data_IF_683085409371
#
_entry.id   IF_683085409371
#
_cell.length_a   1.000
_cell.length_b   1.000
_cell.length_c   1.000
_cell.angle_alpha   90.00
_cell.angle_beta   90.00
_cell.angle_gamma   90.00
#
_symmetry.space_group_name_H-M   'P 1'
#
loop_
_entity.id
_entity.type
_entity.pdbx_description
1 polymer ?
#
# COMPACT_ATOMS: atom_id res chain seq x y z
N UNK A 1 -1.72 7.66 -6.40
CA UNK A 1 -3.00 6.90 -6.13
C UNK A 1 -2.58 5.23 -5.88
N UNK A 2 -3.53 5.34 -4.76
CA UNK A 2 -3.15 3.97 -4.00
C UNK A 2 -4.77 3.34 -4.59
N UNK A 3 -5.07 2.15 -5.08
CA UNK A 3 -6.08 1.79 -5.23
C UNK A 3 -6.65 0.26 -4.98
N UNK A 4 -5.56 -0.63 -4.33
CA UNK A 4 -5.42 -1.92 -3.83
C UNK A 4 -6.31 -1.09 -2.46
N UNK A 5 -7.11 -2.54 -1.93
CA UNK A 5 -8.02 -2.49 -0.46
C UNK A 5 -8.42 -1.28 -0.23
N UNK A 6 -9.39 -0.64 -1.11
CA UNK A 6 -10.41 0.92 -1.04
C UNK A 6 -11.30 0.21 -1.44
N UNK A 7 -12.88 0.56 -0.74
CA UNK A 7 -13.85 0.59 -1.32
C UNK A 7 -14.17 1.82 -2.59
N UNK A 8 -14.78 0.96 -3.27
CA UNK A 8 -14.98 1.20 -4.94
C UNK A 8 -13.71 1.73 -5.56
N UNK A 9 -12.71 1.20 -5.49
CA UNK A 9 -11.42 1.24 -6.37
C UNK A 9 -11.46 -0.18 -6.82
N UNK A 10 -10.81 -0.53 -7.55
CA UNK A 10 -10.21 -1.75 -8.96
C UNK A 10 -9.02 -1.93 -9.35
N UNK A 11 -8.64 -3.27 -9.84
CA UNK A 11 -7.16 -2.78 -11.02
C UNK A 11 -7.36 -2.39 -12.29
N UNK A 12 -8.93 -2.38 -12.36
CA UNK A 12 -9.13 -1.60 -13.48
C UNK A 12 -9.67 -0.23 -13.29
N UNK A 13 -9.41 0.24 -12.55
CA UNK A 13 -10.01 1.94 -12.59
C UNK A 13 -8.52 2.65 -12.32
N UNK A 14 -7.55 1.76 -11.41
CA UNK A 14 -5.91 2.10 -11.33
C UNK A 14 -5.82 1.93 -12.71
N UNK A 15 -5.65 1.06 -13.76
CA UNK A 15 -5.03 1.05 -14.77
C UNK A 15 -5.70 2.45 -15.90
N UNK A 16 -7.15 2.32 -15.75
CA UNK A 16 -7.29 3.67 -16.73
C UNK A 16 -6.94 4.71 -16.37
N UNK A 17 -6.76 4.99 -14.91
CA UNK A 17 -5.94 6.10 -14.38
C UNK A 17 -4.96 6.03 -14.79
N UNK A 18 -3.74 5.19 -14.92
CA UNK A 18 -2.65 5.24 -15.15
C UNK A 18 -2.56 5.91 -16.84
N UNK A 19 -2.88 4.76 -18.12
CA UNK A 19 -2.95 5.24 -18.77
C UNK A 19 -3.44 6.70 -19.51
N UNK A 20 -4.99 7.41 -18.39
CA UNK A 20 -5.55 8.58 -19.21
C UNK A 20 -3.92 9.52 -18.80
N UNK A 21 -3.09 9.29 -17.40
CA UNK A 21 -1.95 10.21 -16.59
C UNK A 21 -0.99 10.11 -18.18
N UNK A 22 -0.72 8.98 -18.97
CA UNK A 22 0.20 9.05 -19.54
C UNK A 22 -0.35 9.62 -21.07
N UNK A 23 -1.63 9.56 -21.88
CA UNK A 23 -2.11 10.11 -22.79
C UNK A 23 -1.92 11.51 -22.36
N UNK A 24 -2.40 12.22 -21.03
CA UNK A 24 -2.33 13.47 -21.25
C UNK A 24 -0.39 14.08 -21.06
N UNK A 25 0.07 13.36 -20.77
CA UNK A 25 1.20 13.61 -20.67
C UNK A 25 2.06 13.50 -22.10
N UNK A 26 1.60 12.81 -22.96
CA UNK A 26 2.15 12.92 -24.41
C UNK A 26 1.51 13.55 -25.01
N UNK A 27 0.14 14.29 -24.99
CA UNK A 27 -0.50 14.89 -25.29
C UNK A 27 0.48 16.43 -25.18
N UNK A 28 0.76 16.90 -23.73
CA UNK A 28 1.51 17.75 -23.65
C UNK A 28 3.28 17.92 -23.93
N UNK A 29 3.25 17.10 -24.25
CA UNK A 29 4.69 16.86 -25.24
C UNK A 29 5.70 16.31 -23.96
N UNK A 30 5.05 15.55 -23.22
CA UNK A 30 6.30 15.49 -21.82
C UNK A 30 7.02 14.24 -22.07
N UNK A 31 8.07 13.71 -21.59
CA UNK A 31 8.78 12.34 -21.61
C UNK A 31 8.23 11.25 -20.44
N UNK A 32 7.17 10.45 -20.83
CA UNK A 32 7.00 9.68 -20.27
C UNK A 32 7.61 7.83 -19.75
N UNK A 33 7.75 7.57 -18.68
CA UNK A 33 8.87 6.93 -18.15
C UNK A 33 7.92 5.80 -16.46
N UNK A 34 7.88 4.50 -16.59
CA UNK A 34 7.31 3.79 -15.39
C UNK A 34 8.30 3.21 -14.91
N UNK A 35 8.31 2.77 -13.29
CA UNK A 35 9.05 1.78 -12.76
C UNK A 35 8.27 1.29 -11.93
N UNK A 36 8.42 -0.30 -12.57
CA UNK A 36 7.18 -0.95 -11.68
C UNK A 36 7.84 -1.77 -10.40
N UNK A 37 7.21 -1.53 -9.35
CA UNK A 37 7.94 -1.94 -7.96
C UNK A 37 7.09 -3.49 -7.55
N UNK A 38 7.84 -4.48 -6.98
CA UNK A 38 7.04 -5.51 -7.22
C UNK A 38 7.73 -6.09 -5.62
N UNK A 39 6.68 -5.80 -4.63
CA UNK A 39 7.69 -6.33 -3.32
C UNK A 39 6.84 -7.86 -2.60
N UNK A 40 7.75 -8.86 -2.31
CA UNK A 40 7.74 -10.29 -2.60
C UNK A 40 7.89 -10.06 -1.00
N UNK A 41 6.26 -10.68 -0.61
CA UNK A 41 5.78 -11.02 0.96
C UNK A 41 6.05 -9.79 1.95
N UNK A 42 5.56 -8.52 0.94
CA UNK A 42 5.49 -7.70 1.63
C UNK A 42 4.92 -7.23 3.25
N UNK A 43 4.22 -8.32 3.74
CA UNK A 43 3.75 -7.66 5.52
C UNK A 43 5.41 -8.34 6.01
N UNK A 44 6.37 -9.29 5.64
CA UNK A 44 7.00 -10.19 6.12
C UNK A 44 8.25 -8.76 5.86
N UNK A 45 8.44 -8.10 5.48
CA UNK A 45 9.25 -7.32 5.02
C UNK A 45 9.00 -5.57 6.37
N UNK A 46 7.90 -5.80 6.37
CA UNK A 46 7.86 -4.56 6.70
C UNK A 46 8.34 -5.03 8.59
N UNK A 47 9.08 -4.05 8.92
CA UNK A 47 9.05 -3.91 10.42
C UNK A 47 8.31 -3.50 11.70
N UNK A 48 7.20 -4.30 11.67
CA UNK A 48 6.28 -4.97 13.12
C UNK A 48 6.44 -3.71 14.27
N UNK A 49 7.72 -3.58 14.48
CA UNK A 49 7.98 -2.71 16.03
C UNK A 49 7.71 -0.70 15.36
N UNK A 50 8.11 -0.78 14.11
CA UNK A 50 7.72 0.60 13.49
C UNK A 50 6.35 0.99 12.94
N UNK A 51 5.68 -0.14 12.60
CA UNK A 51 4.28 0.11 12.18
C UNK A 51 3.37 0.16 13.68
N UNK A 52 3.93 -0.91 14.43
CA UNK A 52 2.60 -0.19 15.61
C UNK A 52 2.96 1.25 16.58
N UNK A 53 4.35 1.48 16.22
CA UNK A 53 4.84 2.98 16.76
C UNK A 53 3.97 4.12 16.17
N UNK A 54 3.67 3.73 14.61
CA UNK A 54 2.82 4.59 14.07
C UNK A 54 1.64 4.33 14.16
N UNK A 55 1.25 3.20 14.13
CA UNK A 55 -0.30 3.26 14.69
C UNK A 55 -1.00 3.86 16.33
N UNK A 56 0.11 3.76 17.05
CA UNK A 56 0.04 4.31 18.40
C UNK A 56 0.07 6.13 17.93
N UNK A 57 0.67 6.60 17.17
CA UNK A 57 0.90 7.74 16.93
C UNK A 57 -0.18 8.60 16.16
N UNK A 58 -1.13 7.51 15.72
CA UNK A 58 -2.60 7.80 14.82
C UNK A 58 -3.77 7.68 15.91
N UNK A 59 -3.09 7.69 17.26
CA UNK A 59 -4.00 7.48 18.57
C UNK A 59 -4.70 5.96 18.34
N UNK A 60 -4.37 5.29 17.76
CA UNK A 60 -5.70 3.97 17.81
C UNK A 60 -5.38 3.54 19.27
N UNK A 61 -6.66 2.76 19.49
CA UNK A 61 -6.48 2.23 20.85
C UNK A 61 -5.85 1.40 21.41
N UNK A 62 -5.27 1.32 22.42
CA UNK A 62 -4.09 0.53 23.06
C UNK A 62 -4.71 -0.94 23.18
N UNK A 63 -5.69 -1.53 23.11
CA UNK A 63 -6.54 -3.32 22.97
C UNK A 63 -6.60 -3.15 22.06
N UNK A 64 -6.73 -2.54 20.41
CA UNK A 64 -6.30 -2.96 19.32
C UNK A 64 -4.89 -2.85 19.07
N UNK A 65 -4.04 -2.05 19.37
CA UNK A 65 -2.37 -2.22 19.08
C UNK A 65 -2.14 -3.41 19.81
N UNK A 66 -2.68 -3.76 20.78
CA UNK A 66 -1.98 -5.26 21.34
C UNK A 66 -2.61 -6.17 20.74
N UNK A 67 -3.87 -6.35 20.22
CA UNK A 67 -4.42 -7.52 19.58
C UNK A 67 -3.82 -7.62 18.25
N UNK A 68 -3.58 -6.65 17.62
CA UNK A 68 -2.45 -6.28 16.36
C UNK A 68 -0.83 -6.92 16.60
N UNK A 69 -0.12 -6.28 17.81
CA UNK A 69 0.86 -7.07 18.01
C UNK A 69 1.04 -8.70 17.93
N UNK A 70 -0.06 -9.05 18.64
CA UNK A 70 -0.05 -10.47 18.66
C UNK A 70 -0.64 -11.17 17.47
N UNK A 71 -0.96 -10.77 16.81
CA UNK A 71 -1.71 -10.84 15.22
C UNK A 71 -0.50 -11.22 14.42
N UNK A 72 0.63 -10.64 14.16
CA UNK A 72 1.95 -10.81 13.78
C UNK A 72 2.70 -10.83 14.29
N UNK A 73 2.74 -11.22 15.55
CA UNK A 73 3.76 -12.10 16.60
C UNK A 73 3.56 -13.59 15.83
N UNK A 74 4.53 -13.83 15.97
CA UNK A 74 4.51 -15.74 15.08
C UNK A 74 3.96 -16.21 14.14
N UNK A 75 4.12 -14.79 12.92
CA UNK A 75 3.39 -16.08 11.81
C UNK A 75 4.76 -16.46 10.90
N UNK A 76 4.00 -17.52 10.87
CA UNK A 76 4.34 -18.42 10.00
C UNK A 76 3.55 -19.13 8.29
N UNK A 77 3.64 -18.34 7.20
CA UNK A 77 3.47 -18.32 6.80
C UNK A 77 3.85 -19.78 5.31
N UNK A 78 3.15 -20.66 4.81
CA UNK A 78 3.88 -21.78 4.48
C UNK A 78 4.08 -21.29 2.79
#
# INVERSE_FOLDING_TARGET
>A
MQSGFRANDSSQTALTALIDKWLKANDDGDLIGAVFLDLAKAFDLLNHELLIQKLNKYKFAYTLLRWLTSYMDDRYQK
#
